data_IF_391622384946
#
_entry.id   IF_391622384946
#
_cell.length_a   1.000
_cell.length_b   1.000
_cell.length_c   1.000
_cell.angle_alpha   90.00
_cell.angle_beta   90.00
_cell.angle_gamma   90.00
#
_symmetry.space_group_name_H-M   'P 1'
#
loop_
_entity.id
_entity.type
_entity.pdbx_description
1 polymer ?
#
# COMPACT_ATOMS: atom_id res chain seq x y z
N UNK A 1 19.61 -6.20 4.00
CA UNK A 1 18.24 -6.38 4.91
C UNK A 1 17.57 -5.87 3.67
N UNK A 2 16.21 -6.53 3.48
CA UNK A 2 15.36 -6.54 3.26
C UNK A 2 13.87 -5.27 3.25
N UNK A 3 14.00 -4.71 2.49
CA UNK A 3 13.06 -3.48 2.74
C UNK A 3 11.63 -4.03 3.00
N UNK A 4 10.78 -3.93 3.74
CA UNK A 4 9.29 -4.33 3.67
C UNK A 4 8.38 -3.83 4.60
N UNK A 5 7.25 -3.94 4.04
CA UNK A 5 6.12 -3.07 4.96
C UNK A 5 5.27 -3.90 6.06
N UNK A 6 4.48 -3.47 6.79
CA UNK A 6 3.83 -4.31 7.81
C UNK A 6 2.20 -3.92 7.95
N UNK A 7 1.92 -5.13 7.71
CA UNK A 7 0.58 -5.79 7.56
C UNK A 7 -0.37 -6.62 8.85
N UNK A 8 -1.68 -6.18 9.19
CA UNK A 8 -2.11 -6.38 10.12
C UNK A 8 -3.80 -6.36 9.87
N UNK A 9 -3.97 -7.35 9.37
CA UNK A 9 -5.76 -7.18 8.36
C UNK A 9 -6.23 -8.63 8.05
N UNK A 10 -7.54 -8.82 8.62
CA UNK A 10 -8.74 -9.73 7.94
C UNK A 10 -8.98 -9.49 6.55
N UNK A 11 -9.36 -8.78 6.48
CA UNK A 11 -9.99 -8.10 4.82
C UNK A 11 -8.95 -7.18 4.01
N UNK A 12 -9.18 -7.49 2.29
CA UNK A 12 -8.80 -6.50 1.86
C UNK A 12 -9.43 -6.09 0.33
N UNK A 13 -9.26 -4.51 0.27
CA UNK A 13 -10.37 -4.33 -0.76
C UNK A 13 -10.00 -5.24 -2.31
N UNK A 14 -11.49 -5.09 -2.76
CA UNK A 14 -11.31 -5.24 -4.11
C UNK A 14 -12.17 -4.08 -5.16
N UNK A 15 -11.37 -3.99 -6.14
CA UNK A 15 -11.53 -2.59 -6.81
C UNK A 15 -12.67 -2.38 -7.81
N UNK A 16 -13.44 -1.87 -8.08
CA UNK A 16 -13.87 -2.31 -8.94
C UNK A 16 -13.93 -1.72 -10.52
N UNK A 17 -12.69 -0.59 -10.34
CA UNK A 17 -11.71 -0.61 -11.77
C UNK A 17 -10.17 -1.06 -11.52
N UNK A 18 -9.81 -1.39 -12.18
CA UNK A 18 -8.80 -2.11 -11.94
C UNK A 18 -7.79 -0.99 -12.68
N UNK A 19 -8.18 0.74 -12.88
CA UNK A 19 -7.02 1.36 -13.25
C UNK A 19 -6.44 2.22 -11.66
N UNK A 20 -7.66 1.61 -10.90
CA UNK A 20 -7.45 2.45 -9.37
C UNK A 20 -6.95 1.69 -8.61
N UNK A 21 -6.19 0.50 -9.05
CA UNK A 21 -5.06 -0.68 -8.33
C UNK A 21 -3.48 0.15 -8.86
N UNK A 22 -2.87 0.58 -7.45
CA UNK A 22 -1.83 0.92 -7.62
C UNK A 22 -0.33 0.10 -7.38
N UNK A 23 -0.76 -1.28 -6.33
CA UNK A 23 0.14 -2.37 -6.33
C UNK A 23 -0.57 -3.53 -5.93
N UNK A 24 -0.30 -4.59 -5.73
CA UNK A 24 -0.79 -5.66 -5.38
C UNK A 24 0.51 -6.63 -4.49
N UNK A 25 0.05 -7.22 -3.29
CA UNK A 25 1.41 -8.18 -2.85
C UNK A 25 0.49 -9.41 -2.27
N UNK A 26 1.39 -10.52 -2.13
CA UNK A 26 1.08 -11.55 -2.24
C UNK A 26 1.02 -12.25 -0.93
N UNK A 27 -0.16 -12.84 -0.18
CA UNK A 27 -0.15 -13.45 0.99
C UNK A 27 -1.15 -14.64 0.96
N UNK A 28 -0.46 -15.70 0.34
CA UNK A 28 -1.35 -16.65 -0.06
C UNK A 28 -2.30 -16.82 -1.62
N UNK A 29 -2.25 -15.35 -1.67
CA UNK A 29 -3.05 -14.79 -2.96
C UNK A 29 -2.40 -13.81 -3.11
N UNK A 30 -2.46 -13.46 -3.99
CA UNK A 30 -2.73 -11.75 -4.64
C UNK A 30 -3.86 -11.05 -4.25
N UNK A 31 -3.32 -9.74 -3.54
CA UNK A 31 -4.50 -8.59 -3.28
C UNK A 31 -3.95 -7.40 -3.76
N UNK A 32 -4.64 -6.61 -3.66
CA UNK A 32 -4.47 -5.15 -4.04
C UNK A 32 -3.91 -4.32 -2.55
N UNK A 33 -3.25 -3.92 -2.52
CA UNK A 33 -2.60 -3.14 -1.09
C UNK A 33 -2.34 -1.80 -1.09
N UNK A 34 -2.68 -1.30 -2.38
CA UNK A 34 -2.35 0.08 -2.95
C UNK A 34 -3.52 0.50 -3.68
N UNK A 35 -4.48 1.96 -3.48
CA UNK A 35 -4.68 1.98 -4.38
C UNK A 35 -4.34 3.78 -4.60
N UNK A 36 -4.84 4.19 -5.67
CA UNK A 36 -4.85 5.17 -6.83
C UNK A 36 -6.06 6.03 -7.35
N UNK A 37 -6.81 6.98 -7.04
CA UNK A 37 -7.58 7.48 -7.73
C UNK A 37 -8.05 8.92 -7.63
N UNK A 38 -7.21 9.72 -8.95
CA UNK A 38 -7.14 11.17 -9.12
C UNK A 38 -6.19 11.57 -7.91
N UNK A 39 -6.51 12.56 -7.15
CA UNK A 39 -5.30 13.21 -5.95
C UNK A 39 -5.46 12.04 -4.32
N UNK A 40 -6.00 11.23 -4.50
CA UNK A 40 -6.44 10.26 -3.36
C UNK A 40 -5.71 8.56 -3.78
N UNK A 41 -4.79 8.88 -2.10
CA UNK A 41 -3.76 7.57 -2.32
C UNK A 41 -4.69 6.98 -0.94
N UNK A 42 -4.33 5.60 -1.14
CA UNK A 42 -4.36 4.97 0.09
C UNK A 42 -3.81 3.49 -0.42
N UNK A 43 -2.88 2.78 0.90
CA UNK A 43 -2.19 1.59 1.36
C UNK A 43 -2.70 1.07 2.76
N UNK A 44 -2.69 -0.13 2.29
CA UNK A 44 -3.60 -1.40 3.04
C UNK A 44 -2.69 -1.65 4.43
N UNK A 45 -0.85 -1.64 3.87
CA UNK A 45 0.15 -1.80 5.23
C UNK A 45 0.01 -0.03 5.82
N UNK A 46 0.65 -0.49 6.98
CA UNK A 46 0.82 0.76 7.88
C UNK A 46 2.62 1.46 7.93
N UNK A 47 2.69 2.47 6.80
CA UNK A 47 3.52 2.76 6.49
C UNK A 47 4.11 3.47 8.08
N UNK A 48 3.49 3.51 8.54
CA UNK A 48 4.37 3.90 10.43
C UNK A 48 4.70 3.39 11.11
N UNK A 49 4.42 1.90 10.69
CA UNK A 49 5.32 0.79 11.32
C UNK A 49 5.96 -0.24 10.52
N UNK A 50 6.23 0.54 9.37
CA UNK A 50 6.90 0.39 8.30
C UNK A 50 8.90 0.21 8.28
N UNK A 51 9.07 1.30 9.14
CA UNK A 51 10.37 1.28 9.50
C UNK A 51 11.10 2.43 8.57
N UNK A 52 12.51 2.57 7.54
CA UNK A 52 12.79 3.36 6.47
C UNK A 52 12.00 3.03 5.33
N UNK A 53 11.30 1.91 5.07
CA UNK A 53 10.54 2.08 3.80
C UNK A 53 9.47 3.06 4.44
N UNK A 54 8.69 2.82 5.13
CA UNK A 54 7.49 3.61 5.48
C UNK A 54 7.46 4.63 5.23
N UNK A 55 8.61 5.74 6.29
CA UNK A 55 9.26 7.10 6.03
C UNK A 55 9.41 7.14 4.62
N UNK A 56 10.33 6.38 4.11
CA UNK A 56 10.30 6.78 2.46
C UNK A 56 8.98 6.99 1.92
N UNK A 57 7.76 6.14 2.10
CA UNK A 57 6.76 6.60 1.15
C UNK A 57 6.28 7.40 1.77
N UNK A 58 6.02 7.98 3.29
CA UNK A 58 5.11 9.01 3.48
C UNK A 58 6.14 10.42 2.94
N UNK A 59 7.58 10.28 3.12
CA UNK A 59 8.11 11.18 2.58
C UNK A 59 7.77 11.54 0.98
N UNK A 60 7.64 10.46 0.18
CA UNK A 60 7.61 10.56 -1.09
C UNK A 60 5.90 11.26 -1.23
N UNK A 61 4.72 10.84 -0.53
CA UNK A 61 3.52 11.10 -0.62
C UNK A 61 3.67 12.84 -0.02
N UNK A 62 4.67 13.40 0.87
CA UNK A 62 4.56 14.78 1.44
C UNK A 62 5.13 15.55 0.43
N UNK A 63 5.74 14.97 -1.00
CA UNK A 63 6.67 15.73 -1.79
C UNK A 63 5.92 15.67 -3.16
N UNK A 64 4.17 15.20 -3.12
CA UNK A 64 3.47 14.67 -4.43
C UNK A 64 2.90 16.44 -4.87
#
# INVERSE_FOLDING_TARGET
LTRGFYFVHSYHVKCCNKEDVLNETVYENSFVSGIQKDNIWGVQYHPEKSHDAGEQLLRNFANI
#
